data_IF_378849009629
#
_entry.id   IF_378849009629
#
_cell.length_a   1.000
_cell.length_b   1.000
_cell.length_c   1.000
_cell.angle_alpha   90.00
_cell.angle_beta   90.00
_cell.angle_gamma   90.00
#
_symmetry.space_group_name_H-M   'P 1'
#
loop_
_entity.id
_entity.type
_entity.pdbx_description
1 polymer ?
#
# COMPACT_ATOMS: atom_id res chain seq x y z
N UNK A 1 0.45 -4.69 30.27
CA UNK A 1 -0.12 -3.63 29.88
C UNK A 1 -0.74 -3.26 31.29
N UNK A 2 -1.00 -1.94 31.75
CA UNK A 2 -1.62 -1.38 32.83
C UNK A 2 -2.90 -0.71 32.31
N UNK A 3 -3.62 -0.98 32.74
CA UNK A 3 -4.49 0.06 32.67
C UNK A 3 -4.30 1.44 32.73
N UNK A 4 -4.94 2.13 31.74
CA UNK A 4 -4.91 3.94 32.12
C UNK A 4 -5.27 4.32 33.27
N UNK A 5 -6.44 3.58 33.13
CA UNK A 5 -7.05 4.29 34.69
C UNK A 5 -6.19 3.93 35.85
N UNK A 6 -5.66 2.44 35.83
CA UNK A 6 -4.39 2.32 36.78
C UNK A 6 -3.44 3.10 36.67
N UNK A 7 -3.01 3.78 35.98
CA UNK A 7 -1.63 4.57 35.77
C UNK A 7 -1.52 5.61 36.73
N UNK A 8 -2.91 6.45 36.38
CA UNK A 8 -3.27 7.52 37.15
C UNK A 8 -4.25 7.19 38.27
N UNK A 9 -4.66 6.24 38.75
CA UNK A 9 -5.21 6.05 39.96
C UNK A 9 -6.47 6.52 39.60
N UNK A 10 -7.20 6.37 39.12
CA UNK A 10 -8.43 6.83 39.31
C UNK A 10 -9.91 6.23 38.52
N UNK A 11 -10.74 6.05 38.81
CA UNK A 11 -12.23 5.48 38.44
C UNK A 11 -12.31 5.75 36.62
N UNK A 12 -13.06 4.45 36.23
CA UNK A 12 -13.13 4.40 34.93
C UNK A 12 -14.51 5.64 34.76
N UNK A 13 -15.13 5.81 35.73
CA UNK A 13 -16.03 7.37 35.67
C UNK A 13 -15.42 8.41 35.74
N UNK A 14 -14.25 8.69 36.20
CA UNK A 14 -13.71 9.97 36.53
C UNK A 14 -14.24 10.80 35.16
N UNK A 15 -14.58 12.20 35.89
CA UNK A 15 -14.34 13.07 35.10
C UNK A 15 -12.82 13.67 34.74
N UNK A 16 -13.23 14.45 33.08
CA UNK A 16 -11.56 14.77 32.79
C UNK A 16 -11.04 16.22 34.10
N UNK A 17 -11.81 16.74 34.91
CA UNK A 17 -11.24 17.72 35.91
C UNK A 17 -10.43 16.25 36.26
N UNK A 18 -10.85 15.35 37.33
CA UNK A 18 -10.37 14.77 37.95
C UNK A 18 -9.00 14.03 37.51
N UNK A 19 -8.77 13.60 36.38
CA UNK A 19 -7.69 13.00 35.27
C UNK A 19 -6.66 13.94 35.36
N UNK A 20 -7.48 15.15 34.95
CA UNK A 20 -6.38 16.94 34.86
C UNK A 20 -5.18 16.28 36.46
N UNK A 21 -6.71 16.59 37.82
CA UNK A 21 -5.76 16.44 38.92
C UNK A 21 -4.73 15.31 39.18
N UNK A 22 -5.32 14.15 38.41
CA UNK A 22 -4.17 12.74 39.29
C UNK A 22 -3.35 13.17 38.20
N UNK A 23 -3.32 13.79 37.37
CA UNK A 23 -2.06 13.53 36.32
C UNK A 23 -1.20 14.30 37.10
N UNK A 24 -1.67 16.00 37.07
CA UNK A 24 -0.80 17.01 37.62
C UNK A 24 -0.23 16.48 39.31
N UNK A 25 -0.77 15.92 39.82
CA UNK A 25 -0.07 14.85 41.30
C UNK A 25 0.75 14.81 41.11
N UNK A 26 0.44 13.16 39.88
CA UNK A 26 1.75 12.22 39.85
C UNK A 26 2.72 12.69 38.86
N UNK A 27 2.67 13.94 38.05
CA UNK A 27 3.77 14.50 37.24
C UNK A 27 4.45 15.07 38.25
N UNK A 28 4.07 15.85 38.74
CA UNK A 28 5.01 16.45 40.17
C UNK A 28 6.05 15.58 41.12
N UNK A 29 5.23 14.43 40.76
CA UNK A 29 6.13 13.05 41.94
C UNK A 29 7.46 12.67 40.96
N UNK A 30 6.68 11.77 39.97
CA UNK A 30 7.72 11.35 38.66
C UNK A 30 8.49 12.36 37.76
N UNK A 31 8.68 13.42 37.94
CA UNK A 31 8.99 14.97 36.97
C UNK A 31 11.06 14.12 36.88
N UNK A 32 11.10 14.51 35.19
CA UNK A 32 12.78 13.37 35.03
C UNK A 32 13.27 14.45 36.08
N UNK A 33 13.37 16.08 36.30
CA UNK A 33 14.07 17.07 37.06
C UNK A 33 14.46 16.67 38.55
N UNK A 34 13.54 16.04 39.21
CA UNK A 34 13.45 15.62 40.54
C UNK A 34 13.76 14.18 41.02
N UNK A 35 13.60 13.39 39.85
CA UNK A 35 14.39 11.94 40.16
C UNK A 35 15.73 12.06 38.98
N UNK A 36 16.70 12.82 38.86
CA UNK A 36 17.53 12.66 38.02
C UNK A 36 17.99 11.06 38.28
N UNK A 37 18.25 10.43 37.32
CA UNK A 37 19.11 8.99 37.09
C UNK A 37 18.57 8.02 37.38
N UNK A 38 17.06 7.84 37.52
CA UNK A 38 16.58 6.67 37.57
C UNK A 38 15.48 6.32 36.16
N UNK A 39 15.93 5.41 35.60
CA UNK A 39 15.03 5.24 33.97
C UNK A 39 14.15 4.71 34.19
N UNK A 40 13.42 4.01 35.74
CA UNK A 40 11.98 3.33 35.97
C UNK A 40 11.13 4.74 36.17
N UNK A 41 11.41 6.01 36.66
CA UNK A 41 10.57 7.13 36.48
C UNK A 41 10.49 7.72 35.33
N UNK A 42 11.18 7.23 34.48
CA UNK A 42 11.44 8.04 32.84
C UNK A 42 9.85 7.15 32.13
N UNK A 43 9.96 5.88 32.37
CA UNK A 43 8.98 4.75 31.68
C UNK A 43 8.05 5.43 32.61
N UNK A 44 7.70 5.22 34.08
CA UNK A 44 6.66 5.92 34.49
C UNK A 44 6.02 6.90 34.03
N UNK A 45 6.79 8.16 34.08
CA UNK A 45 6.57 9.24 33.47
C UNK A 45 5.86 8.98 31.79
N UNK A 46 6.40 8.37 31.15
CA UNK A 46 5.94 8.56 30.06
C UNK A 46 4.68 7.74 29.82
N UNK A 47 4.73 6.38 30.56
CA UNK A 47 3.06 5.60 30.69
C UNK A 47 2.37 7.00 31.00
N UNK A 48 2.45 7.98 32.51
CA UNK A 48 1.59 8.53 32.58
C UNK A 48 1.07 9.81 31.71
N UNK A 49 1.82 10.24 30.98
CA UNK A 49 1.69 11.18 30.01
C UNK A 49 1.03 10.36 28.65
N UNK A 50 1.28 9.10 28.32
CA UNK A 50 0.52 8.54 27.66
C UNK A 50 -0.95 8.58 27.89
N UNK A 51 -1.45 7.96 29.43
CA UNK A 51 -2.67 7.31 29.58
C UNK A 51 -3.18 9.06 29.95
N UNK A 52 -2.48 10.08 30.14
CA UNK A 52 -3.56 11.30 30.13
C UNK A 52 -3.89 11.56 28.99
N UNK A 53 -3.15 11.82 27.81
CA UNK A 53 -3.49 12.35 26.45
C UNK A 53 -4.25 11.23 26.37
N UNK A 54 -4.69 10.20 26.21
CA UNK A 54 -6.15 9.28 25.79
C UNK A 54 -7.08 9.21 26.64
N UNK A 55 -6.55 9.79 28.07
CA UNK A 55 -8.16 9.64 28.84
C UNK A 55 -8.73 11.28 28.63
N UNK A 56 -8.33 12.12 28.57
CA UNK A 56 -8.51 13.47 28.09
C UNK A 56 -9.62 14.13 27.40
N UNK A 57 -9.39 12.95 26.39
CA UNK A 57 -10.00 13.91 24.69
C UNK A 57 -11.14 12.58 25.03
N UNK A 58 -12.58 12.77 24.42
CA UNK A 58 -13.64 12.55 25.13
C UNK A 58 -13.59 11.24 23.72
N UNK A 59 -13.34 11.58 22.43
CA UNK A 59 -12.91 10.18 20.73
C UNK A 59 -12.18 9.23 21.53
N UNK A 60 -11.07 9.67 22.16
CA UNK A 60 -10.10 9.29 22.28
C UNK A 60 -10.02 8.16 23.31
N UNK A 61 -10.38 8.44 24.57
CA UNK A 61 -11.09 7.59 25.65
C UNK A 61 -11.78 6.69 25.14
N UNK A 62 -13.14 7.25 24.48
CA UNK A 62 -14.22 6.03 24.32
C UNK A 62 -13.68 5.03 23.19
N UNK A 63 -12.75 5.34 22.00
CA UNK A 63 -11.91 4.34 21.63
C UNK A 63 -11.27 3.71 22.64
N UNK A 64 -10.38 3.73 23.44
CA UNK A 64 -9.84 2.97 24.45
C UNK A 64 -10.49 2.20 25.32
N UNK A 65 -11.28 2.65 25.95
CA UNK A 65 -13.00 2.08 26.71
C UNK A 65 -13.69 1.05 25.78
N UNK A 66 -13.65 1.12 24.33
CA UNK A 66 -14.60 0.05 23.19
C UNK A 66 -13.26 -0.85 23.15
N UNK A 67 -11.74 -0.85 23.29
CA UNK A 67 -10.89 -1.46 22.72
C UNK A 67 -9.75 -2.43 23.75
N UNK A 68 -10.39 -1.81 24.96
CA UNK A 68 -9.24 -1.99 26.25
C UNK A 68 -9.25 -3.37 27.15
N UNK A 69 -10.27 -4.49 26.82
CA UNK A 69 -10.10 -5.62 27.05
C UNK A 69 -9.49 -6.62 26.15
N UNK A 70 -9.59 -6.09 24.83
CA UNK A 70 -8.55 -6.46 23.62
C UNK A 70 -7.00 -6.47 23.80
N UNK A 71 -7.02 -4.79 23.77
CA UNK A 71 -5.51 -4.24 24.05
C UNK A 71 -4.83 -5.09 25.71
N UNK A 72 -6.13 -5.58 26.34
CA UNK A 72 -5.05 -6.59 27.65
C UNK A 72 -4.81 -7.85 27.20
N UNK A 73 -5.70 -8.52 26.32
CA UNK A 73 -5.52 -9.34 25.68
C UNK A 73 -4.09 -9.41 24.34
N UNK A 74 -4.17 -8.72 23.63
CA UNK A 74 -2.83 -8.86 22.77
C UNK A 74 -1.78 -8.79 23.69
N UNK A 75 -1.85 -7.93 24.89
CA UNK A 75 -0.89 -8.59 25.68
C UNK A 75 -0.17 -10.00 26.23
N UNK A 76 -1.29 -11.08 26.28
CA UNK A 76 -1.64 -12.49 26.71
C UNK A 76 -1.24 -13.40 25.79
N UNK A 77 -1.05 -13.39 24.19
CA UNK A 77 -1.43 -14.11 23.17
C UNK A 77 -1.22 -13.06 22.06
N UNK A 78 -0.10 -12.87 21.35
CA UNK A 78 0.08 -11.96 20.09
C UNK A 78 0.63 -13.40 19.36
N UNK A 79 -0.39 -13.50 18.89
CA UNK A 79 0.11 -14.37 17.49
C UNK A 79 -0.98 -13.82 16.29
N UNK A 80 -2.31 -12.91 16.49
CA UNK A 80 -2.93 -12.19 15.35
C UNK A 80 -3.27 -10.55 15.89
N UNK A 81 -2.04 -10.05 15.54
CA UNK A 81 -2.55 -8.50 15.34
C UNK A 81 -3.79 -8.52 14.97
N UNK A 82 -4.89 -8.13 15.09
CA UNK A 82 -6.97 -7.59 14.61
C UNK A 82 -6.54 -6.28 14.15
N UNK A 83 -6.67 -5.76 12.64
CA UNK A 83 -6.40 -5.02 12.13
C UNK A 83 -7.44 -3.73 12.15
N UNK A 84 -8.81 -4.79 12.14
CA UNK A 84 -10.19 -4.67 12.00
C UNK A 84 -10.23 -3.77 13.53
N UNK A 85 -9.62 -4.01 14.68
CA UNK A 85 -9.69 -3.71 15.88
C UNK A 85 -9.86 -1.87 16.01
N UNK A 86 -8.29 -1.52 15.19
CA UNK A 86 -8.14 0.31 15.65
C UNK A 86 -9.12 0.85 14.48
N UNK A 87 -9.94 1.38 14.86
CA UNK A 87 -11.05 2.09 14.58
C UNK A 87 -10.18 3.90 14.33
N UNK A 88 -9.14 3.95 13.09
CA UNK A 88 -8.32 4.61 13.68
C UNK A 88 -9.11 6.14 12.73
N UNK A 89 -10.70 6.12 11.95
CA UNK A 89 -10.95 7.18 11.53
C UNK A 89 -11.77 7.85 12.39
N UNK A 90 -11.76 7.55 13.81
CA UNK A 90 -12.58 8.58 15.00
C UNK A 90 -11.47 9.45 15.62
N UNK A 91 -9.93 9.05 15.61
CA UNK A 91 -8.89 9.03 16.06
C UNK A 91 -8.37 10.75 16.01
N UNK A 92 -7.55 11.24 17.00
CA UNK A 92 -6.98 12.63 17.13
C UNK A 92 -5.48 12.67 16.32
N UNK A 93 -5.24 13.53 15.32
CA UNK A 93 -4.30 13.16 14.23
C UNK A 93 -3.39 12.83 14.84
N UNK A 94 -2.83 13.59 16.70
CA UNK A 94 -1.80 12.65 16.97
C UNK A 94 -1.64 11.81 17.61
N UNK A 95 -2.71 10.78 17.53
CA UNK A 95 -3.00 9.46 17.87
C UNK A 95 -3.35 8.72 16.77
N UNK A 96 -3.40 9.24 15.52
CA UNK A 96 -3.50 8.05 14.49
C UNK A 96 -2.22 7.88 14.31
N UNK A 97 -0.93 8.85 14.18
CA UNK A 97 0.01 8.49 14.02
C UNK A 97 0.93 7.70 15.15
N UNK A 98 0.50 7.52 16.35
CA UNK A 98 0.75 7.07 17.55
C UNK A 98 0.20 5.50 17.31
N UNK A 99 -0.92 5.78 17.34
CA UNK A 99 -1.66 4.03 16.82
C UNK A 99 -0.67 3.39 15.73
N UNK A 100 -0.76 3.66 14.44
CA UNK A 100 -0.59 3.35 13.32
C UNK A 100 1.34 3.04 13.37
N UNK A 101 2.31 4.05 13.90
CA UNK A 101 3.66 3.34 14.55
C UNK A 101 3.74 2.24 15.21
N UNK A 102 2.46 1.93 16.05
CA UNK A 102 2.81 0.69 17.42
C UNK A 102 2.17 -0.56 16.52
N UNK A 103 1.31 -0.03 15.68
CA UNK A 103 0.49 -1.40 14.97
C UNK A 103 2.22 -1.91 13.97
N UNK A 104 2.37 -1.04 13.23
CA UNK A 104 3.56 -1.79 12.32
C UNK A 104 4.88 -1.71 12.61
N UNK A 105 5.54 -1.03 14.26
CA UNK A 105 6.68 -1.88 15.38
C UNK A 105 6.00 -3.08 15.54
N UNK A 106 4.76 -3.32 16.14
CA UNK A 106 4.80 -4.49 16.83
C UNK A 106 4.51 -5.89 15.54
N UNK A 107 4.09 -5.44 14.67
CA UNK A 107 4.32 -6.34 13.54
C UNK A 107 5.54 -6.83 12.68
N UNK A 108 6.39 -5.56 12.54
CA UNK A 108 7.51 -5.73 12.50
C UNK A 108 8.61 -6.60 13.26
N UNK A 109 8.19 -6.16 14.89
CA UNK A 109 8.60 -7.33 15.65
C UNK A 109 8.35 -8.62 15.54
N UNK A 110 7.24 -9.14 15.02
CA UNK A 110 6.84 -10.45 14.96
C UNK A 110 7.35 -11.02 14.10
N UNK A 111 7.33 -10.00 13.09
CA UNK A 111 8.01 -10.71 11.81
C UNK A 111 9.56 -10.71 11.68
N UNK A 112 10.14 -9.91 12.60
CA UNK A 112 11.60 -9.78 12.87
C UNK A 112 12.61 -11.50 12.96
N UNK A 113 11.70 -11.94 13.98
CA UNK A 113 11.37 -13.09 14.97
C UNK A 113 11.84 -14.23 13.75
N UNK A 114 10.81 -14.31 12.66
CA UNK A 114 11.15 -15.14 11.58
C UNK A 114 12.06 -14.91 10.26
N UNK A 115 12.57 -13.82 9.85
CA UNK A 115 13.59 -13.14 9.11
C UNK A 115 15.11 -13.51 9.68
N UNK A 116 14.85 -13.13 10.82
CA UNK A 116 16.36 -13.54 11.48
C UNK A 116 16.45 -14.85 11.18
N UNK A 117 16.06 -15.98 11.21
CA UNK A 117 16.55 -17.42 11.44
C UNK A 117 16.95 -17.68 9.88
N UNK A 118 16.47 -16.75 9.20
CA UNK A 118 16.66 -17.56 7.57
C UNK A 118 17.41 -16.45 6.96
N UNK A 119 17.84 -15.17 6.93
CA UNK A 119 19.13 -14.56 6.29
C UNK A 119 19.19 -12.60 7.40
N UNK A 120 19.82 -12.98 8.32
CA UNK A 120 20.17 -12.24 9.35
C UNK A 120 21.17 -10.98 8.61
N UNK A 121 22.12 -11.79 7.77
CA UNK A 121 23.14 -10.50 6.94
C UNK A 121 22.18 -9.07 5.77
N UNK A 122 20.90 -9.86 5.38
CA UNK A 122 20.54 -8.94 4.47
C UNK A 122 19.01 -8.42 5.19
N UNK A 123 18.79 -8.48 6.43
CA UNK A 123 17.96 -7.59 7.07
C UNK A 123 17.80 -6.06 7.08
N UNK A 124 16.95 -5.46 6.06
CA UNK A 124 16.55 -4.23 6.21
C UNK A 124 15.57 -3.87 7.15
N UNK A 125 15.71 -2.94 8.00
CA UNK A 125 14.66 -2.27 8.94
C UNK A 125 13.44 -2.36 8.13
N UNK A 126 12.56 -2.24 8.37
CA UNK A 126 11.23 -1.91 8.07
C UNK A 126 10.92 -0.34 8.23
N UNK A 127 10.53 0.60 7.55
CA UNK A 127 10.34 1.79 7.32
C UNK A 127 9.51 2.35 8.57
N UNK A 128 9.92 3.59 9.21
CA UNK A 128 8.78 4.23 10.65
C UNK A 128 7.86 4.74 9.76
N UNK A 129 6.43 4.95 10.10
CA UNK A 129 5.83 5.89 9.64
C UNK A 129 5.58 7.01 9.73
N UNK A 130 6.24 7.81 10.76
CA UNK A 130 7.04 8.98 11.22
C UNK A 130 5.73 10.00 11.33
N UNK A 131 6.08 10.96 11.45
CA UNK A 131 4.92 12.12 11.97
C UNK A 131 4.40 13.19 10.84
N UNK A 132 3.23 13.90 11.42
CA UNK A 132 3.00 15.22 10.61
C UNK A 132 3.92 15.38 9.75
N UNK A 133 5.12 16.15 9.78
CA UNK A 133 5.96 16.86 9.29
C UNK A 133 7.08 15.83 8.75
N UNK A 134 6.81 14.51 8.06
CA UNK A 134 7.55 13.53 7.66
C UNK A 134 8.09 14.28 6.07
N UNK A 135 9.16 14.19 5.42
CA UNK A 135 9.73 14.10 3.98
C UNK A 135 7.99 13.43 3.03
N UNK A 136 8.08 13.82 2.05
CA UNK A 136 7.42 12.81 0.90
C UNK A 136 7.93 11.99 0.72
N UNK A 137 9.07 11.39 0.63
CA UNK A 137 10.04 10.40 0.30
C UNK A 137 10.23 9.38 1.70
N UNK A 138 10.22 9.74 2.69
CA UNK A 138 9.88 8.64 3.67
C UNK A 138 8.62 8.34 3.70
N UNK A 139 7.65 8.71 3.40
CA UNK A 139 6.41 8.80 2.78
C UNK A 139 6.09 7.57 2.25
N UNK A 140 6.68 7.73 0.79
CA UNK A 140 6.17 6.98 -0.15
C UNK A 140 7.52 5.83 0.26
N UNK A 141 8.35 5.87 0.54
CA UNK A 141 9.39 4.57 1.24
C UNK A 141 8.42 3.83 1.92
N UNK A 142 8.13 4.49 2.91
CA UNK A 142 6.75 3.58 4.12
C UNK A 142 5.56 2.74 3.04
N UNK A 143 4.98 3.44 2.87
CA UNK A 143 4.25 2.94 1.91
C UNK A 143 4.46 2.17 0.65
N UNK A 144 5.33 1.98 0.08
CA UNK A 144 5.83 1.24 -0.78
C UNK A 144 6.44 -0.42 -0.16
N UNK A 145 6.77 0.02 0.95
CA UNK A 145 7.59 -1.21 1.26
C UNK A 145 6.77 -1.99 1.94
N UNK A 146 5.67 -1.23 2.51
CA UNK A 146 4.29 -2.28 3.32
C UNK A 146 3.35 -2.55 2.10
N UNK A 147 3.40 -2.05 1.03
CA UNK A 147 1.91 -2.55 -0.10
C UNK A 147 3.06 -3.63 -0.79
N UNK A 148 4.26 -3.67 -0.62
CA UNK A 148 5.25 -5.12 -1.42
C UNK A 148 5.69 -6.03 -0.64
N UNK A 149 4.70 -5.53 0.76
CA UNK A 149 5.27 -6.58 2.29
C UNK A 149 4.18 -8.04 2.23
N UNK A 150 4.90 -9.12 2.21
CA UNK A 150 5.22 -10.53 2.86
C UNK A 150 5.33 -11.08 3.81
N UNK A 151 4.13 -11.76 4.67
CA UNK A 151 4.57 -12.37 5.95
C UNK A 151 5.73 -13.54 5.68
N UNK A 152 6.24 -13.35 6.48
CA UNK A 152 7.44 -14.59 6.76
C UNK A 152 7.39 -15.83 7.82
N UNK A 153 5.91 -15.23 8.42
CA UNK A 153 5.72 -16.30 9.64
C UNK A 153 5.05 -17.90 9.59
N UNK A 154 5.79 -18.60 10.05
CA UNK A 154 5.85 -19.95 10.18
C UNK A 154 4.80 -21.12 10.32
N UNK A 155 3.91 -20.35 10.69
CA UNK A 155 2.40 -21.42 11.29
C UNK A 155 2.83 -22.79 11.54
N UNK A 156 4.20 -23.00 11.99
CA UNK A 156 4.42 -23.93 12.83
C UNK A 156 3.80 -25.07 13.77
N UNK A 157 2.56 -24.28 14.29
CA UNK A 157 1.94 -24.72 15.47
C UNK A 157 0.45 -25.38 15.12
N UNK A 158 -0.02 -24.91 13.47
CA UNK A 158 -1.23 -25.30 12.71
C UNK A 158 -0.18 -26.90 12.55
N UNK A 159 0.80 -26.96 12.97
CA UNK A 159 1.31 -28.71 12.11
C UNK A 159 1.15 -29.68 13.27
N UNK A 160 -0.24 -30.85 12.90
CA UNK A 160 -0.25 -32.23 13.55
C UNK A 160 0.82 -32.62 14.37
N UNK A 161 0.54 -32.63 15.56
CA UNK A 161 1.78 -33.73 15.93
C UNK A 161 1.47 -34.65 15.91
N UNK A 162 0.63 -35.69 15.27
CA UNK A 162 0.10 -36.87 14.78
C UNK A 162 0.88 -37.30 13.38
N UNK A 163 1.92 -37.04 13.03
CA UNK A 163 2.54 -37.54 11.98
C UNK A 163 3.93 -37.66 12.58
N UNK A 164 4.49 -36.93 13.49
CA UNK A 164 5.72 -36.89 13.71
C UNK A 164 6.51 -38.43 14.23
N UNK A 165 5.34 -39.34 14.03
CA UNK A 165 5.67 -40.71 14.45
C UNK A 165 6.19 -41.21 12.93
N UNK A 166 7.48 -42.31 14.16
CA UNK A 166 8.93 -42.99 13.01
C UNK A 166 8.28 -43.61 11.84
N UNK A 167 7.59 -44.43 11.78
CA UNK A 167 6.25 -45.51 11.19
C UNK A 167 5.90 -45.04 10.14
N UNK A 168 5.94 -43.32 9.68
CA UNK A 168 5.34 -43.27 8.47
C UNK A 168 6.02 -43.09 7.36
N UNK A 169 5.50 -43.85 6.08
CA UNK A 169 6.55 -43.42 4.95
C UNK A 169 6.11 -42.22 4.14
N UNK A 170 7.65 -42.35 3.78
CA UNK A 170 8.26 -40.84 3.26
C UNK A 170 7.37 -40.31 1.89
N UNK A 171 6.86 -40.89 1.16
CA UNK A 171 5.58 -40.55 0.27
C UNK A 171 4.54 -39.37 1.15
N UNK A 172 3.88 -40.04 2.43
CA UNK A 172 2.93 -39.70 2.91
C UNK A 172 3.12 -38.38 3.18
N UNK A 173 4.92 -38.74 4.53
CA UNK A 173 5.05 -37.47 4.86
C UNK A 173 5.59 -36.18 3.80
N UNK A 174 5.84 -36.50 2.79
CA UNK A 174 5.70 -35.71 1.26
C UNK A 174 4.43 -35.03 0.92
N UNK A 175 3.26 -36.13 0.91
CA UNK A 175 2.45 -35.45 0.75
C UNK A 175 1.63 -34.27 1.72
N UNK A 176 2.00 -34.29 2.83
CA UNK A 176 1.38 -33.85 3.66
C UNK A 176 2.25 -32.69 3.98
N UNK A 177 3.72 -32.52 3.90
CA UNK A 177 4.61 -31.40 3.83
C UNK A 177 4.04 -30.18 2.85
N UNK A 178 3.97 -31.04 1.66
CA UNK A 178 2.78 -30.17 0.58
C UNK A 178 1.39 -29.46 1.22
N UNK A 179 0.79 -30.28 1.68
CA UNK A 179 -0.59 -29.99 2.07
C UNK A 179 -0.32 -28.52 3.09
N UNK A 180 0.47 -28.84 4.30
CA UNK A 180 1.04 -28.26 5.31
C UNK A 180 1.84 -26.27 4.37
N UNK A 181 2.45 -26.87 3.39
CA UNK A 181 3.11 -25.26 2.73
C UNK A 181 2.12 -24.92 2.43
N UNK A 182 0.79 -25.46 1.70
CA UNK A 182 -0.37 -24.81 1.08
C UNK A 182 -1.45 -24.13 1.79
N UNK A 183 -1.33 -24.70 3.76
CA UNK A 183 -2.02 -23.98 4.43
C UNK A 183 -1.29 -22.88 5.18
N UNK A 184 0.32 -23.00 5.32
CA UNK A 184 0.96 -22.13 5.77
C UNK A 184 1.00 -20.59 4.24
N UNK A 185 0.97 -20.90 2.95
CA UNK A 185 1.16 -19.96 2.25
C UNK A 185 -0.74 -19.09 2.32
N UNK A 186 -1.69 -20.08 2.85
CA UNK A 186 -2.91 -19.34 2.58
C UNK A 186 -3.27 -18.41 3.96
N UNK A 187 -2.49 -18.91 5.08
CA UNK A 187 -2.68 -17.86 6.19
C UNK A 187 -1.59 -16.57 6.16
N UNK A 188 -0.43 -16.84 5.26
CA UNK A 188 0.61 -15.83 5.03
C UNK A 188 -0.68 -14.60 4.13
N UNK A 189 -1.12 -15.33 2.96
CA UNK A 189 -1.89 -14.27 1.62
C UNK A 189 -2.74 -13.66 2.63
N UNK A 190 -3.43 -14.91 3.43
CA UNK A 190 -4.98 -13.97 4.58
C UNK A 190 -4.10 -12.53 5.18
N UNK A 191 -3.32 -12.87 5.85
CA UNK A 191 -2.81 -11.99 6.87
C UNK A 191 -2.19 -10.60 5.98
N UNK A 192 -1.69 -10.68 4.63
CA UNK A 192 -1.44 -9.83 3.91
C UNK A 192 -2.66 -9.28 3.38
N UNK A 193 -3.47 -10.02 2.99
CA UNK A 193 -4.95 -9.43 2.49
C UNK A 193 -5.48 -8.04 3.55
N UNK A 194 -5.51 -8.59 5.03
CA UNK A 194 -6.16 -7.84 5.88
C UNK A 194 -5.06 -6.69 6.22
N UNK A 195 -3.87 -6.50 5.89
CA UNK A 195 -2.58 -5.91 6.04
C UNK A 195 -3.01 -4.91 4.86
N UNK A 196 -3.48 -5.22 3.25
CA UNK A 196 -3.58 -4.49 2.50
C UNK A 196 -4.97 -3.57 2.64
N UNK A 197 -5.72 -4.31 3.06
CA UNK A 197 -7.06 -3.38 3.27
C UNK A 197 -6.59 -2.82 4.48
N UNK A 198 -5.80 -2.63 5.93
CA UNK A 198 -5.35 -1.46 6.49
C UNK A 198 -4.77 -0.79 5.83
N UNK A 199 -3.69 -0.81 4.87
CA UNK A 199 -2.88 0.37 4.49
C UNK A 199 -3.54 1.06 3.31
N UNK A 200 -5.07 0.63 2.40
CA UNK A 200 -5.97 0.98 1.77
C UNK A 200 -6.59 2.11 2.48
N UNK A 201 -7.11 1.75 3.65
CA UNK A 201 -7.80 2.67 4.90
C UNK A 201 -6.85 4.14 5.24
N UNK A 202 -5.59 3.59 5.55
CA UNK A 202 -4.80 4.55 6.13
C UNK A 202 -4.17 5.37 4.88
N UNK A 203 -3.95 5.00 3.31
CA UNK A 203 -4.02 5.71 2.36
C UNK A 203 -5.18 6.64 2.04
N UNK A 204 -6.19 6.45 2.53
CA UNK A 204 -7.45 7.24 2.52
C UNK A 204 -7.82 8.08 3.47
N UNK A 205 -6.97 8.29 5.06
CA UNK A 205 -6.91 8.85 6.10
C UNK A 205 -5.41 9.97 5.89
N UNK A 206 -4.57 9.56 5.83
CA UNK A 206 -3.22 10.39 5.20
C UNK A 206 -3.46 11.17 4.60
N UNK A 207 -3.46 12.63 4.97
CA UNK A 207 -2.97 13.64 4.48
C UNK A 207 -2.20 13.99 3.65
N UNK A 208 -0.68 13.18 4.26
CA UNK A 208 0.50 13.35 3.40
C UNK A 208 0.86 12.60 2.26
N UNK A 209 -0.44 11.57 2.01
CA UNK A 209 -0.44 10.63 1.08
C UNK A 209 -1.31 11.30 0.14
N UNK A 210 -2.14 11.99 0.61
CA UNK A 210 -3.62 12.23 -0.53
C UNK A 210 -2.63 13.57 -1.26
N UNK A 211 -2.04 14.61 -0.40
CA UNK A 211 -0.96 15.69 -1.35
C UNK A 211 -0.19 14.61 -2.24
N UNK A 212 0.49 13.88 -1.72
CA UNK A 212 1.40 13.07 -2.88
C UNK A 212 0.74 11.98 -4.11
N UNK A 213 -0.10 11.84 -3.91
CA UNK A 213 -1.01 11.25 -4.68
C UNK A 213 -1.32 12.45 -5.73
N UNK A 214 -2.38 13.94 -5.12
CA UNK A 214 -2.78 14.55 -6.00
C UNK A 214 -1.38 15.21 -7.13
N UNK A 215 -0.02 15.34 -6.36
CA UNK A 215 0.96 16.21 -7.08
C UNK A 215 1.28 15.13 -7.76
N UNK A 216 1.57 13.64 -7.86
CA UNK A 216 1.27 12.57 -8.71
C UNK A 216 0.65 12.75 -9.81
N UNK A 217 -0.55 12.70 -9.95
CA UNK A 217 -1.74 12.82 -10.43
C UNK A 217 -1.41 14.29 -11.42
N UNK A 218 -1.08 15.12 -10.68
CA UNK A 218 -0.68 16.23 -11.94
C UNK A 218 0.41 16.28 -12.74
N UNK A 219 1.48 15.91 -12.13
CA UNK A 219 2.99 15.80 -12.65
C UNK A 219 2.90 14.68 -13.66
N UNK A 220 1.66 13.42 -13.71
CA UNK A 220 1.26 12.75 -14.78
C UNK A 220 0.64 12.93 -15.80
N UNK A 221 -0.49 14.06 -15.50
CA UNK A 221 -1.05 14.97 -16.25
C UNK A 221 -0.39 16.38 -17.09
N UNK A 222 0.81 16.29 -16.45
CA UNK A 222 1.38 17.33 -17.52
C UNK A 222 2.29 16.75 -18.48
N UNK A 223 2.86 15.54 -17.81
CA UNK A 223 3.59 14.55 -19.06
C UNK A 223 2.64 14.14 -19.80
N UNK A 224 1.69 14.36 -19.56
CA UNK A 224 0.58 13.66 -21.52
C UNK A 224 0.58 14.48 -21.96
N UNK A 225 0.51 15.83 -21.46
CA UNK A 225 0.57 16.92 -22.46
C UNK A 225 1.41 17.33 -23.39
N UNK A 226 2.53 17.08 -22.56
CA UNK A 226 4.16 17.51 -23.17
C UNK A 226 4.27 16.40 -24.51
N UNK A 227 3.90 15.16 -24.01
CA UNK A 227 3.90 13.79 -24.85
C UNK A 227 2.69 14.46 -26.16
N UNK A 228 1.81 14.63 -25.85
CA UNK A 228 0.91 14.51 -27.16
C UNK A 228 2.03 15.92 -28.04
N UNK A 229 1.64 17.36 -27.48
CA UNK A 229 2.62 17.91 -28.14
C UNK A 229 3.73 17.74 -29.31
N UNK A 230 4.81 16.96 -28.46
CA UNK A 230 5.39 16.44 -29.07
C UNK A 230 5.62 15.35 -30.35
N UNK A 231 4.26 14.56 -30.32
CA UNK A 231 3.57 13.95 -30.96
C UNK A 231 3.19 14.99 -32.05
N UNK A 232 2.49 15.76 -32.22
CA UNK A 232 2.28 16.53 -32.75
C UNK A 232 3.22 17.72 -33.62
N UNK A 233 4.14 18.06 -32.67
CA UNK A 233 5.21 18.56 -33.52
C UNK A 233 5.53 17.47 -34.67
N UNK A 234 6.02 16.51 -34.28
CA UNK A 234 6.54 15.44 -35.04
C UNK A 234 5.32 15.01 -36.50
N UNK A 235 3.91 14.96 -36.10
CA UNK A 235 3.32 15.16 -37.00
C UNK A 235 3.34 15.99 -38.27
N UNK A 236 3.60 16.99 -37.52
CA UNK A 236 3.59 18.49 -38.61
C UNK A 236 4.90 18.36 -39.04
N UNK A 237 6.20 17.97 -38.74
CA UNK A 237 7.61 17.60 -39.19
C UNK A 237 7.26 16.50 -40.75
N UNK A 238 6.42 16.01 -39.77
CA UNK A 238 6.51 14.62 -41.29
C UNK A 238 5.68 14.98 -42.65
N UNK A 239 4.48 15.77 -42.21
CA UNK A 239 3.63 16.22 -42.97
C UNK A 239 4.18 17.70 -43.56
N UNK A 240 5.49 17.90 -43.54
CA UNK A 240 6.32 18.89 -44.23
C UNK A 240 7.13 18.86 -45.10
N UNK A 241 7.25 17.75 -44.66
CA UNK A 241 8.30 16.60 -45.09
C UNK A 241 8.19 15.90 -46.39
N UNK A 242 6.22 15.53 -46.19
CA UNK A 242 5.75 14.88 -47.72
C UNK A 242 5.37 15.97 -48.42
N UNK A 243 4.84 17.09 -47.53
CA UNK A 243 4.69 18.34 -48.88
C UNK A 243 5.70 19.11 -49.60
N UNK A 244 6.71 18.78 -49.03
CA UNK A 244 7.92 19.40 -49.70
C UNK A 244 8.82 18.35 -50.77
N UNK A 245 8.10 17.16 -50.80
CA UNK A 245 8.35 15.70 -51.28
C UNK A 245 8.36 16.10 -53.16
N UNK A 246 9.49 16.68 -53.77
CA UNK A 246 9.44 16.60 -55.40
C UNK A 246 8.89 15.28 -55.70
N UNK A 247 8.59 14.84 -56.51
CA UNK A 247 8.91 13.44 -57.19
C UNK A 247 10.03 13.85 -58.29
N UNK A 248 11.45 13.01 -58.10
CA UNK A 248 12.27 13.25 -58.98
C UNK A 248 11.41 12.58 -60.91
N UNK A 249 12.07 13.52 -62.08
CA UNK A 249 11.41 13.54 -62.94
C UNK A 249 11.54 12.32 -63.43
N UNK A 250 12.40 11.24 -63.43
CA UNK A 250 12.40 9.81 -63.99
C UNK A 250 11.38 9.40 -63.31
N UNK A 251 10.74 9.37 -62.44
CA UNK A 251 9.64 8.68 -61.79
C UNK A 251 8.25 9.29 -62.58
N UNK A 252 8.04 9.88 -63.62
CA UNK A 252 6.89 10.49 -63.82
C UNK A 252 6.71 9.69 -65.23
N UNK A 253 5.32 8.95 -65.38
CA UNK A 253 5.21 8.30 -67.06
C UNK A 253 5.66 9.25 -67.84
N UNK A 254 6.54 8.96 -68.80
CA UNK A 254 6.86 9.47 -69.86
C UNK A 254 4.93 9.88 -70.91
N UNK A 255 4.75 10.70 -71.07
CA UNK A 255 3.64 11.30 -71.30
C UNK A 255 3.89 11.28 -73.17
N UNK A 256 4.21 10.48 -73.88
CA UNK A 256 3.52 9.48 -75.47
C UNK A 256 2.68 9.31 -75.64
N UNK A 257 2.06 10.52 -76.70
CA UNK A 257 0.90 10.72 -77.41
C UNK A 257 0.70 9.17 -78.65
N UNK A 258 0.17 8.11 -78.08
CA UNK A 258 -0.64 7.25 -78.76
C UNK A 258 -1.67 7.11 -78.65
N UNK A 259 -2.70 7.95 -79.28
CA UNK A 259 -3.58 7.33 -79.35
C UNK A 259 -4.06 6.22 -79.66
N UNK A 260 -4.93 5.09 -79.23
CA UNK A 260 -5.50 4.09 -79.51
C UNK A 260 -6.74 3.92 -79.29
N UNK A 261 -7.74 3.90 -79.55
CA UNK A 261 -9.12 3.98 -79.35
C UNK A 261 -9.63 2.51 -79.25
N UNK A 262 -9.77 1.92 -78.31
CA UNK A 262 -11.36 1.34 -77.85
C UNK A 262 -11.49 1.09 -76.72
N UNK A 263 -12.99 1.04 -76.44
CA UNK A 263 -13.42 1.29 -75.64
C UNK A 263 -13.94 0.11 -74.84
N UNK A 264 -14.31 0.39 -73.41
CA UNK A 264 -15.16 -0.52 -72.71
C UNK A 264 -15.02 -1.80 -71.96
N UNK A 265 -15.26 -1.74 -70.80
CA UNK A 265 -15.74 -1.86 -69.65
C UNK A 265 -16.22 -3.06 -69.31
N UNK A 266 -15.26 -3.21 -67.80
CA UNK A 266 -16.35 -4.19 -66.83
C UNK A 266 -15.40 -4.16 -65.39
N UNK A 267 -16.18 -2.93 -64.75
CA UNK A 267 -15.94 -2.67 -63.41
C UNK A 267 -15.17 -3.65 -62.09
N UNK A 268 -14.32 -3.09 -61.61
CA UNK A 268 -13.71 -3.70 -60.24
C UNK A 268 -14.07 -2.49 -59.27
N UNK A 269 -15.25 -2.44 -58.83
CA UNK A 269 -15.52 -1.67 -56.99
C UNK A 269 -14.17 -1.82 -56.58
N UNK A 270 -13.24 -0.88 -56.23
CA UNK A 270 -12.60 -0.55 -55.07
C UNK A 270 -13.34 0.79 -54.02
N UNK A 271 -13.79 0.60 -52.62
CA UNK A 271 -14.27 1.52 -52.16
C UNK A 271 -13.17 2.71 -51.86
N UNK A 272 -13.14 3.31 -52.05
CA UNK A 272 -12.91 4.93 -51.20
C UNK A 272 -13.78 5.76 -50.62
N UNK A 273 -13.60 5.48 -49.03
CA UNK A 273 -14.70 6.14 -48.15
C UNK A 273 -13.70 5.69 -47.17
N UNK A 274 -12.80 6.77 -46.78
CA UNK A 274 -12.30 7.29 -45.43
C UNK A 274 -13.09 8.50 -45.04
N UNK A 275 -14.10 8.05 -44.62
CA UNK A 275 -15.08 8.88 -43.83
C UNK A 275 -14.05 9.47 -42.40
N UNK A 276 -14.13 10.92 -42.34
CA UNK A 276 -13.79 11.97 -41.33
C UNK A 276 -14.66 11.25 -40.43
N UNK A 277 -14.34 10.87 -39.42
CA UNK A 277 -15.14 10.52 -37.93
C UNK A 277 -14.18 11.65 -37.24
N UNK A 278 -14.67 12.64 -37.28
CA UNK A 278 -14.77 13.88 -36.18
C UNK A 278 -16.02 12.96 -34.96
N UNK A 279 -15.72 12.72 -34.66
CA UNK A 279 -16.87 12.36 -33.31
C UNK A 279 -16.53 11.55 -32.10
N UNK A 280 -15.23 11.77 -31.17
CA UNK A 280 -14.80 11.64 -30.11
C UNK A 280 -16.02 12.43 -28.94
N UNK A 281 -17.05 11.72 -28.91
CA UNK A 281 -18.01 12.26 -27.46
C UNK A 281 -16.57 12.55 -26.64
N UNK A 282 -16.43 13.23 -26.02
CA UNK A 282 -15.73 13.34 -24.76
C UNK A 282 -17.09 13.30 -23.86
N UNK A 283 -16.96 12.19 -23.47
CA UNK A 283 -17.59 11.31 -22.54
C UNK A 283 -16.78 11.96 -21.18
N UNK A 284 -16.96 12.74 -20.31
CA UNK A 284 -16.35 12.27 -18.68
C UNK A 284 -16.52 11.49 -18.08
N UNK A 285 -15.51 11.20 -18.29
CA UNK A 285 -15.11 10.12 -17.56
C UNK A 285 -15.53 10.58 -15.43
N UNK A 286 -16.23 9.98 -15.29
CA UNK A 286 -16.40 9.73 -14.07
C UNK A 286 -15.48 8.99 -13.26
N UNK A 287 -14.74 10.09 -11.93
CA UNK A 287 -13.85 9.44 -11.18
C UNK A 287 -13.58 7.95 -10.83
N UNK A 288 -14.42 7.44 -10.65
CA UNK A 288 -14.76 5.58 -11.01
C UNK A 288 -14.04 5.08 -11.55
N UNK A 289 -13.83 5.38 -13.07
CA UNK A 289 -13.20 4.71 -14.29
C UNK A 289 -11.76 4.39 -14.07
N UNK A 290 -10.88 4.66 -13.38
CA UNK A 290 -9.56 4.92 -13.28
C UNK A 290 -9.07 3.74 -13.03
N UNK A 291 -8.35 3.25 -13.88
CA UNK A 291 -7.81 1.36 -13.64
C UNK A 291 -6.56 1.30 -12.83
N UNK A 292 -7.01 0.92 -11.04
CA UNK A 292 -6.57 1.10 -10.24
C UNK A 292 -4.87 0.08 -10.38
N UNK A 293 -3.87 0.90 -11.45
CA UNK A 293 -2.61 0.14 -11.69
C UNK A 293 -1.98 -0.64 -10.47
N UNK A 294 -2.33 -0.57 -9.44
CA UNK A 294 -1.82 -1.55 -8.52
C UNK A 294 -2.31 -3.10 -7.96
N UNK A 295 -2.23 -3.65 -9.52
CA UNK A 295 -1.92 -5.14 -9.50
C UNK A 295 -1.58 -5.94 -10.69
N UNK A 296 -0.41 -5.81 -11.13
CA UNK A 296 0.03 -6.86 -12.21
C UNK A 296 0.27 -7.98 -11.38
N UNK A 297 -0.68 -8.78 -10.99
CA UNK A 297 -0.13 -10.01 -11.08
C UNK A 297 0.99 -11.03 -11.73
N UNK A 298 2.33 -11.18 -10.82
CA UNK A 298 3.20 -11.85 -11.92
C UNK A 298 2.89 -12.88 -12.54
N UNK A 299 2.94 -13.08 -14.15
CA UNK A 299 2.58 -13.59 -14.93
C UNK A 299 3.27 -15.09 -14.42
N UNK A 300 3.02 -16.33 -14.21
CA UNK A 300 3.57 -17.67 -14.25
C UNK A 300 4.69 -17.82 -15.52
N UNK A 301 5.92 -18.32 -15.06
CA UNK A 301 6.66 -18.95 -16.09
C UNK A 301 6.42 -19.77 -17.37
N UNK A 302 5.50 -20.32 -17.10
CA UNK A 302 5.00 -21.04 -18.19
C UNK A 302 3.92 -20.30 -19.13
N UNK A 303 4.00 -18.33 -19.20
CA UNK A 303 3.04 -18.27 -20.32
C UNK A 303 4.62 -17.65 -20.96
N UNK A 304 5.57 -17.37 -20.47
CA UNK A 304 6.68 -16.68 -21.59
C UNK A 304 7.28 -17.77 -22.67
N UNK A 305 6.85 -19.14 -22.64
CA UNK A 305 6.96 -19.65 -23.53
C UNK A 305 6.52 -20.02 -25.04
N UNK A 306 4.94 -19.78 -24.90
CA UNK A 306 4.20 -19.72 -26.03
C UNK A 306 4.48 -18.08 -26.78
N UNK A 307 4.91 -17.29 -26.27
CA UNK A 307 5.37 -15.96 -27.08
C UNK A 307 6.53 -15.94 -27.97
N UNK A 308 7.21 -17.01 -28.08
CA UNK A 308 8.12 -17.39 -29.00
C UNK A 308 8.26 -18.46 -30.31
N UNK A 309 7.29 -18.92 -30.09
CA UNK A 309 7.00 -19.74 -31.20
C UNK A 309 5.21 -19.13 -32.08
N UNK A 310 5.36 -18.26 -31.99
CA UNK A 310 4.72 -17.92 -33.62
C UNK A 310 5.20 -16.93 -34.56
#
# INVERSE_FOLDING_TARGET
MRCYYEVLGVEPIASTKDIQFAYRKLALKYHPDKNQGSEEFHKIFQELQNAYQILTNEKDRSWYDRNKEQLMYIGTNVDELNFDLYDITNTSQKNFFKITNFIFEQLWKEEKKYRLSTDAANLRSAPSFGNLNSPQIDTENFYNYWTSFISKKSYLWLKDDKYGSKNVCRLFRRKYDREFAKIVNNNRCERNVKLQKFLKTLMKLDQRYQKIKLNKIQLLREKEVLLMEKMEKLKLQNNCHVNNYKEQEWSKPMSDNSVCEDSESMDEKVPETIETNNNVKIETLNIEDVPDFASEPYLSRKKRKNLRKR
#
